data_IF_939852734801
#
_entry.id   IF_939852734801
#
_cell.length_a   1.000
_cell.length_b   1.000
_cell.length_c   1.000
_cell.angle_alpha   90.00
_cell.angle_beta   90.00
_cell.angle_gamma   90.00
#
_symmetry.space_group_name_H-M   'P 1'
#
loop_
_entity.id
_entity.type
_entity.pdbx_description
1 polymer ?
#
# COMPACT_ATOMS: atom_id res chain seq x y z
N UNK A 1 22.50 10.43 -20.78
CA UNK A 1 21.19 10.39 -21.92
C UNK A 1 19.81 9.83 -21.65
N UNK A 2 18.54 10.86 -21.51
CA UNK A 2 17.43 9.69 -21.90
C UNK A 2 17.49 9.18 -22.88
N UNK A 3 17.27 7.93 -23.42
CA UNK A 3 16.68 7.20 -24.49
C UNK A 3 15.96 7.86 -24.97
N UNK A 4 16.32 8.23 -26.23
CA UNK A 4 15.00 8.46 -27.18
C UNK A 4 13.42 7.76 -27.07
N UNK A 5 12.67 8.00 -26.99
CA UNK A 5 11.23 7.22 -26.91
C UNK A 5 11.08 7.44 -28.50
N UNK A 6 11.06 5.75 -29.25
CA UNK A 6 10.52 5.93 -30.16
C UNK A 6 9.11 6.36 -30.16
N UNK A 7 8.24 6.41 -32.03
CA UNK A 7 7.30 6.37 -32.69
C UNK A 7 6.39 5.55 -31.59
N UNK A 8 5.21 5.91 -31.05
CA UNK A 8 4.25 4.75 -30.98
C UNK A 8 3.30 5.08 -32.13
N UNK A 9 2.86 3.75 -32.85
CA UNK A 9 1.85 3.86 -33.60
C UNK A 9 0.47 2.50 -33.61
N UNK A 10 0.15 2.90 -34.40
CA UNK A 10 -1.69 2.45 -34.76
C UNK A 10 -1.01 0.71 -34.72
N UNK A 11 0.09 0.55 -35.95
CA UNK A 11 0.59 -1.28 -35.75
C UNK A 11 1.40 -1.55 -34.53
N UNK A 12 1.50 -0.58 -33.54
CA UNK A 12 2.18 -1.22 -32.24
C UNK A 12 1.36 -2.22 -32.00
N UNK A 13 1.58 -3.28 -31.12
CA UNK A 13 0.82 -4.04 -29.81
C UNK A 13 0.81 -3.41 -28.90
N UNK A 14 -0.33 -3.63 -27.72
CA UNK A 14 -0.36 -3.81 -26.54
C UNK A 14 0.53 -3.83 -25.73
N UNK A 15 1.39 -4.53 -26.10
CA UNK A 15 2.59 -5.09 -25.35
C UNK A 15 3.57 -3.66 -25.47
N UNK A 16 3.89 -3.24 -26.70
CA UNK A 16 4.67 -2.09 -26.84
C UNK A 16 4.39 -1.10 -26.14
N UNK A 17 2.72 -0.72 -26.11
CA UNK A 17 2.32 0.59 -25.84
C UNK A 17 2.57 0.53 -24.23
N UNK A 18 2.24 -0.70 -23.68
CA UNK A 18 3.04 -0.82 -22.21
C UNK A 18 4.71 -0.73 -21.67
N UNK A 19 5.18 -1.20 -23.46
CA UNK A 19 6.67 -0.67 -22.82
C UNK A 19 6.98 0.73 -23.01
N UNK A 20 6.41 1.30 -23.89
CA UNK A 20 6.39 2.62 -24.25
C UNK A 20 6.39 3.55 -23.17
N UNK A 21 4.76 3.33 -22.63
CA UNK A 21 4.50 4.07 -21.66
C UNK A 21 5.58 4.12 -20.37
N UNK A 22 5.99 2.93 -19.64
CA UNK A 22 7.02 2.46 -18.68
C UNK A 22 8.48 3.19 -19.13
N UNK A 23 8.44 3.69 -20.42
CA UNK A 23 9.99 4.82 -20.65
C UNK A 23 9.61 5.86 -20.49
N UNK A 24 8.15 6.35 -20.89
CA UNK A 24 7.78 7.95 -20.19
C UNK A 24 8.23 8.54 -19.55
N UNK A 25 8.88 9.91 -19.15
CA UNK A 25 8.89 10.64 -18.09
C UNK A 25 7.99 10.46 -16.64
N UNK A 26 6.43 10.64 -17.24
CA UNK A 26 5.59 10.51 -16.20
C UNK A 26 5.66 8.99 -15.39
N UNK A 27 6.31 8.23 -16.05
CA UNK A 27 6.56 6.77 -15.52
C UNK A 27 7.70 7.17 -14.19
N UNK A 28 8.49 7.48 -14.74
CA UNK A 28 9.90 7.29 -14.43
C UNK A 28 9.99 8.26 -13.11
N UNK A 29 8.69 9.08 -12.85
CA UNK A 29 8.69 10.04 -12.05
C UNK A 29 7.55 9.31 -10.65
N UNK A 30 7.21 8.16 -11.18
CA UNK A 30 6.69 7.84 -9.97
C UNK A 30 6.82 7.16 -9.13
N UNK A 31 6.63 7.26 -7.61
CA UNK A 31 7.75 6.22 -6.21
C UNK A 31 7.70 4.90 -6.90
N UNK A 32 9.33 4.29 -6.54
CA UNK A 32 9.65 3.33 -7.34
C UNK A 32 8.26 1.69 -6.97
N UNK A 33 8.00 1.70 -5.90
CA UNK A 33 6.81 0.75 -5.46
C UNK A 33 5.73 1.00 -6.63
N UNK A 34 5.40 2.01 -6.90
CA UNK A 34 4.11 2.29 -7.82
C UNK A 34 4.86 1.52 -9.60
N UNK A 35 6.32 2.35 -9.77
CA UNK A 35 6.96 1.48 -10.75
C UNK A 35 6.45 -0.05 -10.98
N UNK A 36 6.76 -0.76 -10.02
CA UNK A 36 7.04 -2.26 -9.50
C UNK A 36 5.75 -2.85 -10.01
N UNK A 37 4.94 -2.37 -8.99
CA UNK A 37 3.28 -2.57 -9.23
C UNK A 37 2.88 -2.90 -11.02
N UNK A 38 3.12 -1.27 -11.45
CA UNK A 38 2.32 -1.26 -13.09
C UNK A 38 3.51 -2.05 -13.57
N UNK A 39 4.30 -2.69 -13.60
CA UNK A 39 5.14 -3.11 -14.10
C UNK A 39 4.78 -5.32 -14.11
N UNK A 40 4.50 -5.52 -12.74
CA UNK A 40 3.84 -6.40 -12.52
C UNK A 40 2.68 -6.92 -12.81
N UNK A 41 1.41 -5.78 -13.03
CA UNK A 41 0.59 -5.73 -13.56
C UNK A 41 0.09 -5.67 -15.30
N UNK A 42 0.95 -4.95 -15.52
CA UNK A 42 0.55 -4.79 -16.99
C UNK A 42 1.20 -5.94 -17.60
N UNK A 43 2.54 -6.81 -17.15
CA UNK A 43 2.98 -7.72 -18.00
C UNK A 43 1.51 -9.20 -17.64
N UNK A 44 0.68 -8.89 -16.61
CA UNK A 44 -0.14 -9.84 -15.86
C UNK A 44 -1.19 -9.39 -17.15
N UNK A 45 -1.63 -8.61 -17.58
CA UNK A 45 -2.68 -7.67 -18.55
C UNK A 45 -2.58 -8.66 -19.59
N UNK A 46 -0.91 -8.39 -19.93
CA UNK A 46 -0.53 -8.78 -21.44
C UNK A 46 -0.43 -10.39 -21.64
N UNK A 47 -0.34 -10.78 -20.80
CA UNK A 47 -0.23 -12.05 -20.57
C UNK A 47 -2.00 -12.61 -20.76
N UNK A 48 -2.66 -11.89 -20.50
CA UNK A 48 -4.31 -12.82 -20.71
C UNK A 48 -5.07 -13.18 -21.56
N UNK A 49 -5.75 -14.24 -22.07
CA UNK A 49 -5.88 -14.99 -22.91
C UNK A 49 -7.27 -14.25 -23.93
N UNK A 50 -7.75 -14.09 -24.77
CA UNK A 50 -8.09 -12.64 -25.03
C UNK A 50 -8.95 -13.93 -26.45
N UNK A 51 -9.86 -13.30 -27.14
CA UNK A 51 -10.35 -13.98 -28.42
C UNK A 51 -9.33 -15.29 -29.01
N UNK A 52 -10.06 -16.18 -29.68
CA UNK A 52 -9.15 -16.76 -30.58
C UNK A 52 -7.87 -17.56 -30.35
N UNK A 53 -7.43 -17.55 -28.68
CA UNK A 53 -5.94 -18.05 -27.52
C UNK A 53 -5.17 -16.90 -28.00
N UNK A 54 -5.28 -15.55 -28.90
CA UNK A 54 -4.89 -14.99 -28.66
C UNK A 54 -4.33 -13.84 -27.12
N UNK A 55 -2.94 -14.04 -26.85
CA UNK A 55 -2.78 -12.94 -25.68
C UNK A 55 -3.26 -11.29 -26.10
N UNK A 56 -3.45 -10.50 -25.33
CA UNK A 56 -3.79 -9.16 -25.55
C UNK A 56 -2.64 -8.38 -25.60
N UNK A 57 -1.59 -8.23 -24.80
CA UNK A 57 0.08 -7.38 -24.96
C UNK A 57 0.21 -7.80 -26.89
N UNK A 58 0.28 -9.21 -27.56
CA UNK A 58 -0.14 -9.56 -28.86
C UNK A 58 -1.24 -8.69 -29.76
N UNK A 59 -2.05 -8.10 -29.30
CA UNK A 59 -3.00 -7.21 -30.48
C UNK A 59 -2.57 -6.18 -30.60
N UNK A 60 -2.75 -5.94 -31.56
CA UNK A 60 -2.15 -4.24 -31.91
C UNK A 60 -3.46 -3.44 -32.16
N UNK A 61 -2.91 -2.33 -31.46
CA UNK A 61 -3.80 -0.94 -30.87
C UNK A 61 -4.72 -0.86 -32.02
N UNK A 62 -4.54 -0.96 -33.26
CA UNK A 62 -5.62 -0.71 -34.45
C UNK A 62 -6.83 -1.98 -34.26
N UNK A 63 -6.13 -3.10 -34.09
CA UNK A 63 -6.78 -4.23 -33.90
C UNK A 63 -7.68 -4.32 -32.26
N UNK A 64 -7.59 -3.83 -31.66
CA UNK A 64 -7.75 -3.19 -30.31
C UNK A 64 -9.33 -2.90 -30.47
N UNK A 65 -10.49 -3.90 -29.69
CA UNK A 65 -11.69 -3.92 -29.79
C UNK A 65 -12.09 -4.12 -28.46
N UNK A 66 -13.29 -3.67 -27.95
CA UNK A 66 -13.71 -3.55 -26.82
C UNK A 66 -14.07 -4.92 -26.71
N UNK A 67 -14.96 -6.10 -27.11
CA UNK A 67 -15.01 -7.27 -27.29
C UNK A 67 -13.44 -7.50 -26.20
N UNK A 68 -12.08 -7.28 -26.80
CA UNK A 68 -10.92 -7.93 -26.70
C UNK A 68 -10.81 -7.29 -25.09
N UNK A 69 -11.60 -6.13 -24.68
CA UNK A 69 -10.92 -5.85 -23.21
C UNK A 69 -12.36 -6.13 -22.35
N UNK A 70 -13.33 -6.22 -23.09
CA UNK A 70 -14.34 -7.19 -22.26
C UNK A 70 -13.94 -8.93 -21.72
N UNK A 71 -13.18 -9.52 -22.43
CA UNK A 71 -13.11 -10.72 -22.63
C UNK A 71 -11.91 -10.91 -21.04
N UNK A 72 -11.07 -9.84 -21.51
CA UNK A 72 -9.98 -9.55 -20.44
C UNK A 72 -10.40 -9.43 -19.34
N UNK A 73 -11.32 -8.54 -19.02
CA UNK A 73 -12.49 -8.03 -17.59
C UNK A 73 -12.84 -9.53 -17.61
N UNK A 74 -13.16 -10.14 -18.02
CA UNK A 74 -14.30 -11.14 -17.31
C UNK A 74 -13.10 -12.11 -16.81
N UNK A 75 -12.01 -12.35 -17.48
CA UNK A 75 -11.50 -13.81 -17.05
C UNK A 75 -10.62 -12.91 -15.83
N UNK A 76 -10.06 -11.56 -15.30
CA UNK A 76 -9.76 -11.29 -14.27
C UNK A 76 -10.53 -11.30 -13.02
N UNK A 77 -12.02 -11.07 -13.42
CA UNK A 77 -13.38 -10.98 -12.60
C UNK A 77 -13.10 -12.64 -12.17
N UNK A 78 -13.16 -13.54 -12.57
CA UNK A 78 -13.27 -14.84 -12.62
C UNK A 78 -11.57 -15.25 -11.57
N UNK A 79 -11.11 -14.91 -12.04
CA UNK A 79 -9.44 -15.67 -11.88
C UNK A 79 -8.78 -14.91 -10.98
N UNK A 80 -9.38 -13.56 -10.86
CA UNK A 80 -8.32 -12.49 -9.77
C UNK A 80 -9.55 -11.86 -8.77
N UNK A 81 -10.78 -12.02 -8.98
CA UNK A 81 -11.76 -11.24 -8.11
C UNK A 81 -11.82 -9.71 -8.60
N UNK A 82 -12.62 -9.14 -7.96
CA UNK A 82 -13.14 -7.58 -8.63
C UNK A 82 -12.39 -6.15 -8.30
N UNK A 83 -11.09 -6.39 -7.34
CA UNK A 83 -10.25 -5.88 -6.96
C UNK A 83 -9.21 -5.50 -7.83
N UNK A 84 -8.46 -6.77 -8.26
CA UNK A 84 -7.65 -7.21 -9.41
C UNK A 84 -7.91 -6.58 -10.48
N UNK A 85 -8.90 -7.23 -11.04
CA UNK A 85 -9.61 -7.05 -12.55
C UNK A 85 -10.16 -5.70 -12.48
N UNK A 86 -10.39 -4.57 -11.55
CA UNK A 86 -10.29 -2.80 -11.83
C UNK A 86 -9.29 -2.31 -11.52
N UNK A 87 -7.79 -3.34 -10.68
CA UNK A 87 -6.77 -2.19 -10.71
C UNK A 87 -5.81 -2.60 -12.19
N UNK A 88 -5.84 -4.08 -13.06
CA UNK A 88 -5.47 -4.13 -14.08
C UNK A 88 -6.40 -3.74 -15.32
N UNK A 89 -7.86 -3.28 -15.23
CA UNK A 89 -8.16 -2.10 -16.40
C UNK A 89 -7.85 -0.93 -15.85
N UNK A 90 -7.41 -0.30 -15.03
CA UNK A 90 -6.71 0.56 -14.36
C UNK A 90 -5.45 0.93 -15.21
N UNK A 91 -4.74 -0.28 -14.85
CA UNK A 91 -3.12 0.25 -15.16
C UNK A 91 -3.59 0.04 -16.68
N UNK A 92 -4.38 -1.02 -17.89
CA UNK A 92 -4.23 -0.92 -18.82
C UNK A 92 -5.06 0.30 -19.53
N UNK A 93 -5.73 1.04 -18.60
CA UNK A 93 -6.64 2.52 -19.18
C UNK A 93 -5.63 3.26 -19.56
N UNK A 94 -4.66 3.96 -18.36
CA UNK A 94 -3.52 4.97 -18.56
C UNK A 94 -2.76 4.57 -19.36
N UNK A 95 -2.03 3.04 -20.22
CA UNK A 95 -1.14 2.89 -20.97
C UNK A 95 -1.93 3.51 -22.41
N UNK A 96 -3.44 2.92 -22.40
CA UNK A 96 -4.01 2.80 -23.81
C UNK A 96 -4.56 4.80 -24.22
N UNK A 97 -4.98 5.48 -22.60
CA UNK A 97 -4.80 6.60 -22.82
C UNK A 97 -3.56 7.66 -22.88
N UNK A 98 -2.18 7.00 -22.83
CA UNK A 98 -1.08 7.59 -23.83
C UNK A 98 -0.86 7.27 -25.23
N UNK A 99 -1.50 6.01 -25.17
CA UNK A 99 -1.66 5.92 -27.59
C UNK A 99 -2.41 6.40 -27.33
N UNK A 100 -3.52 7.36 -26.91
CA UNK A 100 -4.56 8.44 -28.05
C UNK A 100 -3.83 9.62 -27.57
N UNK A 101 -3.00 9.83 -26.86
CA UNK A 101 -2.15 11.48 -26.60
C UNK A 101 -0.84 11.59 -27.81
N UNK A 102 0.00 10.13 -28.41
CA UNK A 102 0.86 9.53 -29.11
C UNK A 102 -0.28 9.72 -31.08
N UNK A 103 -1.51 10.00 -30.78
CA UNK A 103 -2.10 8.91 -32.16
C UNK A 103 -2.24 8.11 -32.46
N UNK A 104 -1.83 6.77 -31.94
CA UNK A 104 -1.63 5.68 -31.85
C UNK A 104 -2.78 4.79 -31.66
N UNK A 105 -4.01 5.29 -30.80
CA UNK A 105 -5.24 4.64 -30.64
C UNK A 105 -6.07 6.08 -30.56
N UNK A 106 -7.52 5.64 -31.58
CA UNK A 106 -8.60 7.18 -31.54
C UNK A 106 -9.27 6.98 -30.18
N UNK A 107 -9.32 6.32 -29.69
CA UNK A 107 -10.38 5.70 -28.47
C UNK A 107 -10.07 4.73 -27.34
N UNK A 108 -10.07 5.14 -26.03
CA UNK A 108 -10.09 3.73 -24.93
C UNK A 108 -11.12 2.96 -24.90
N UNK A 109 -10.89 1.56 -25.13
CA UNK A 109 -11.92 0.38 -24.93
C UNK A 109 -12.21 0.19 -23.78
N UNK A 110 -11.29 0.77 -22.92
CA UNK A 110 -11.50 0.24 -21.12
C UNK A 110 -12.64 1.08 -20.63
N UNK A 111 -12.43 2.51 -21.16
CA UNK A 111 -13.22 3.58 -20.55
C UNK A 111 -14.85 3.20 -20.81
N UNK A 112 -15.04 1.96 -21.97
CA UNK A 112 -16.78 1.89 -21.81
C UNK A 112 -16.72 0.00 -21.06
N UNK A 113 -16.02 -0.26 -20.30
CA UNK A 113 -16.24 -1.51 -19.49
C UNK A 113 -17.04 -0.89 -17.93
N UNK A 114 -18.06 -1.50 -17.48
CA UNK A 114 -19.04 -1.51 -16.55
C UNK A 114 -18.13 -2.31 -15.57
N UNK A 115 -17.60 -1.77 -14.87
CA UNK A 115 -16.83 -1.65 -13.27
C UNK A 115 -17.46 -2.42 -12.30
N UNK A 116 -17.01 -3.69 -11.95
CA UNK A 116 -17.63 -4.19 -10.58
C UNK A 116 -17.39 -3.15 -9.62
N UNK A 117 -18.13 -3.43 -8.68
CA UNK A 117 -18.50 -2.87 -7.06
C UNK A 117 -18.09 -3.83 -6.36
N UNK A 118 -16.78 -3.79 -5.64
CA UNK A 118 -16.09 -4.52 -4.00
C UNK A 118 -16.77 -4.15 -3.29
N UNK A 119 -17.10 -4.68 -1.79
CA UNK A 119 -18.35 -4.02 -0.86
C UNK A 119 -16.25 -3.91 -0.29
N UNK A 120 -16.79 -2.52 0.52
CA UNK A 120 -15.91 -1.99 1.32
C UNK A 120 -15.43 -3.33 2.67
N UNK A 121 -14.37 -2.74 2.63
CA UNK A 121 -13.99 -4.12 4.10
C UNK A 121 -14.07 -3.23 4.90
N UNK A 122 -15.17 -3.42 6.25
CA UNK A 122 -15.73 -3.27 7.58
C UNK A 122 -14.90 -3.72 8.98
N UNK A 123 -13.83 -4.87 8.38
CA UNK A 123 -13.06 -5.30 9.68
C UNK A 123 -12.47 -4.20 10.45
N UNK A 124 -12.62 -4.62 11.68
CA UNK A 124 -12.04 -3.60 12.75
C UNK A 124 -11.25 -4.35 13.61
N UNK A 125 -10.68 -4.05 14.71
CA UNK A 125 -9.88 -4.33 15.88
C UNK A 125 -10.73 -4.42 17.04
N UNK A 126 -11.08 -5.03 18.28
CA UNK A 126 -11.36 -4.53 19.46
C UNK A 126 -9.87 -4.19 20.22
N UNK A 127 -10.58 -3.29 21.10
CA UNK A 127 -9.41 -3.05 22.37
C UNK A 127 -8.56 -4.51 22.64
N UNK A 128 -9.49 -5.01 22.95
CA UNK A 128 -9.20 -7.07 23.73
C UNK A 128 -8.12 -7.06 22.37
N UNK A 129 -8.28 -7.33 21.64
CA UNK A 129 -7.71 -7.67 20.12
C UNK A 129 -6.58 -6.82 19.97
N UNK A 130 -6.49 -5.96 20.41
CA UNK A 130 -5.25 -4.95 20.27
C UNK A 130 -4.17 -4.95 20.98
N UNK A 131 -5.12 -4.98 22.79
CA UNK A 131 -4.02 -5.22 23.95
C UNK A 131 -3.57 -6.76 24.11
N UNK A 132 -4.50 -8.27 23.57
CA UNK A 132 -3.73 -9.54 23.12
C UNK A 132 -2.66 -9.30 22.55
N UNK A 133 -3.12 -9.05 21.18
CA UNK A 133 -1.62 -8.51 20.02
C UNK A 133 -0.31 -7.94 20.53
N UNK A 134 -0.47 -6.95 21.61
CA UNK A 134 0.27 -6.41 21.97
C UNK A 134 1.00 -7.26 23.11
N UNK A 135 0.22 -7.54 24.47
CA UNK A 135 1.15 -8.12 25.34
C UNK A 135 1.83 -9.89 24.99
N UNK A 136 1.37 -10.76 23.84
CA UNK A 136 1.90 -11.41 23.20
C UNK A 136 3.32 -11.20 22.62
N UNK A 137 3.11 -9.54 21.78
CA UNK A 137 4.21 -9.24 20.68
C UNK A 137 5.07 -8.65 21.60
N UNK A 138 4.65 -7.97 22.93
CA UNK A 138 6.23 -7.43 23.73
C UNK A 138 6.44 -8.87 24.83
N UNK A 139 5.64 -9.85 25.03
CA UNK A 139 6.61 -10.85 25.86
C UNK A 139 7.84 -11.58 25.39
N UNK A 140 7.99 -11.39 23.94
CA UNK A 140 8.67 -12.14 22.99
C UNK A 140 9.99 -11.06 22.52
N UNK A 141 11.23 -11.29 21.99
CA UNK A 141 12.09 -9.90 21.76
C UNK A 141 11.91 -10.35 20.37
N UNK A 142 11.99 -11.06 19.55
CA UNK A 142 11.53 -10.99 18.30
C UNK A 142 10.63 -10.91 17.50
N UNK A 143 9.29 -10.38 18.50
CA UNK A 143 8.32 -9.22 17.95
C UNK A 143 8.14 -8.03 18.65
N UNK A 144 9.25 -7.65 19.27
CA UNK A 144 8.85 -6.76 20.22
C UNK A 144 8.84 -5.65 19.19
N UNK A 145 9.49 -4.84 18.13
CA UNK A 145 9.65 -4.41 17.18
C UNK A 145 8.05 -4.38 15.92
N UNK A 146 7.50 -5.50 16.01
CA UNK A 146 6.23 -5.27 15.42
C UNK A 146 5.21 -5.14 16.21
N UNK A 147 5.46 -5.09 17.64
CA UNK A 147 4.46 -4.66 18.46
C UNK A 147 4.34 -3.50 18.99
N UNK A 148 5.60 -2.69 18.68
CA UNK A 148 5.78 -0.95 18.58
C UNK A 148 4.92 -0.86 17.61
N UNK A 149 5.50 -1.25 16.12
CA UNK A 149 4.95 -0.56 14.84
C UNK A 149 3.67 -0.33 15.07
N UNK A 150 2.84 -1.76 15.51
CA UNK A 150 1.36 -2.20 15.41
C UNK A 150 1.00 -1.12 16.40
N UNK A 151 1.17 -0.81 17.59
CA UNK A 151 0.81 -0.07 18.75
C UNK A 151 1.09 1.16 18.33
N UNK A 152 1.70 1.49 17.88
CA UNK A 152 2.62 3.06 17.55
C UNK A 152 1.04 3.34 15.85
N UNK A 153 1.33 2.46 15.64
CA UNK A 153 -0.06 2.70 13.58
C UNK A 153 -1.47 2.76 15.22
N UNK A 154 -1.83 2.26 15.66
CA UNK A 154 -2.81 2.30 16.65
C UNK A 154 -3.31 3.52 17.17
N UNK A 155 -2.29 3.52 18.00
CA UNK A 155 -2.36 4.75 18.94
C UNK A 155 -2.30 5.94 18.47
N UNK A 156 -1.54 6.38 17.03
CA UNK A 156 -1.59 7.57 16.74
C UNK A 156 -2.67 7.38 15.16
N UNK A 157 -3.25 6.45 14.85
CA UNK A 157 -3.99 6.05 14.08
C UNK A 157 -3.21 6.55 12.40
N UNK A 158 -2.03 6.03 12.26
CA UNK A 158 -0.84 6.38 11.42
C UNK A 158 -0.95 5.07 10.53
N UNK A 159 -0.29 5.33 9.17
CA UNK A 159 -0.23 4.06 8.74
C UNK A 159 1.01 2.86 8.88
N UNK A 160 0.76 2.13 9.09
CA UNK A 160 1.98 1.00 9.39
C UNK A 160 3.32 1.43 8.60
N UNK A 161 2.53 1.52 7.09
CA UNK A 161 4.26 2.09 6.15
C UNK A 161 4.60 3.01 6.45
N UNK A 162 4.37 4.40 7.51
CA UNK A 162 4.95 5.21 8.35
C UNK A 162 5.67 4.99 9.72
N UNK A 163 4.73 3.77 10.08
CA UNK A 163 5.30 3.60 11.59
C UNK A 163 6.59 2.82 11.28
N UNK A 164 6.82 2.00 10.41
CA UNK A 164 7.86 0.92 10.08
C UNK A 164 9.26 1.79 9.64
N UNK A 165 9.16 2.56 9.08
CA UNK A 165 10.17 3.80 8.96
C UNK A 165 10.69 4.75 9.76
N UNK A 166 9.61 5.10 10.87
CA UNK A 166 9.90 6.21 11.68
C UNK A 166 11.38 6.20 12.11
N UNK A 167 11.98 7.34 12.27
CA UNK A 167 13.30 7.66 13.10
C UNK A 167 13.44 8.17 14.53
N UNK A 168 14.24 7.74 15.46
CA UNK A 168 14.61 8.49 16.46
C UNK A 168 14.17 10.31 16.38
N UNK A 169 14.82 11.04 15.19
CA UNK A 169 14.68 12.07 15.57
C UNK A 169 13.74 12.56 14.94
N UNK A 170 12.14 12.21 14.94
CA UNK A 170 11.05 12.54 15.14
C UNK A 170 10.04 12.23 16.31
N UNK A 171 10.87 11.64 17.51
CA UNK A 171 10.72 11.29 18.75
C UNK A 171 11.18 12.17 20.05
N UNK A 172 10.08 13.07 20.76
CA UNK A 172 10.86 14.07 21.97
C UNK A 172 10.29 13.17 22.85
N UNK A 173 11.16 12.34 23.37
CA UNK A 173 10.59 11.81 24.27
C UNK A 173 10.33 12.33 25.70
N UNK A 174 11.19 13.54 25.88
CA UNK A 174 11.04 14.47 27.14
C UNK A 174 10.13 15.57 26.98
N UNK A 175 8.84 15.72 25.95
CA UNK A 175 8.48 16.53 25.45
C UNK A 175 6.72 15.90 25.48
N UNK A 176 7.26 14.83 25.67
CA UNK A 176 5.96 13.59 24.79
C UNK A 176 5.44 13.61 23.90
N UNK A 177 6.58 13.77 22.73
CA UNK A 177 5.63 14.17 21.42
C UNK A 177 6.05 13.79 20.30
N UNK A 178 5.32 13.39 18.93
CA UNK A 178 6.15 12.82 17.88
C UNK A 178 5.38 13.60 16.64
N UNK A 179 6.65 14.09 15.77
CA UNK A 179 6.56 15.16 14.45
C UNK A 179 6.86 14.09 13.81
N UNK A 180 5.53 13.59 12.59
CA UNK A 180 5.71 12.82 11.32
C UNK A 180 5.16 14.02 10.03
N UNK A 181 6.43 13.66 8.47
CA UNK A 181 5.48 14.10 7.73
C UNK A 181 4.93 12.70 7.21
N UNK A 182 4.51 12.85 6.81
CA UNK A 182 3.51 11.05 6.01
C UNK A 182 3.59 11.02 4.73
N UNK A 183 4.39 9.72 4.03
CA UNK A 183 4.94 9.39 3.24
C UNK A 183 4.15 9.34 1.88
N UNK A 184 2.85 9.01 2.21
CA UNK A 184 1.62 9.04 0.90
C UNK A 184 1.12 10.63 0.67
N UNK A 185 0.84 11.43 1.47
CA UNK A 185 0.29 12.61 1.41
C UNK A 185 1.45 13.86 1.76
N UNK A 186 2.38 13.86 2.09
CA UNK A 186 2.86 15.28 2.82
C UNK A 186 2.63 15.82 3.67
N UNK A 187 1.51 14.98 4.55
CA UNK A 187 1.02 15.63 5.61
C UNK A 187 1.62 15.76 6.90
N UNK A 188 1.96 17.14 7.04
CA UNK A 188 2.42 17.13 9.29
C UNK A 188 1.67 16.63 9.76
N UNK A 189 1.70 16.24 10.65
CA UNK A 189 1.14 15.54 11.46
C UNK A 189 2.14 15.72 13.48
N UNK A 190 1.69 16.43 14.43
CA UNK A 190 2.08 16.57 15.19
C UNK A 190 1.30 15.83 16.49
N UNK A 191 2.15 14.55 17.18
CA UNK A 191 0.96 13.60 17.90
C UNK A 191 1.53 13.40 19.23
N UNK A 192 0.54 13.89 20.30
CA UNK A 192 1.54 13.02 21.43
C UNK A 192 1.24 11.77 22.34
N UNK A 193 3.00 11.46 22.77
CA UNK A 193 3.13 10.00 23.04
C UNK A 193 2.25 9.99 24.90
N UNK A 194 1.65 9.05 24.40
CA UNK A 194 0.68 8.82 25.90
C UNK A 194 0.59 7.25 26.47
N UNK A 195 0.40 7.19 27.50
CA UNK A 195 0.17 5.86 28.07
C UNK A 195 1.41 4.84 28.13
N UNK A 196 1.20 3.45 28.19
CA UNK A 196 2.32 2.22 27.59
C UNK A 196 3.48 2.61 26.72
N UNK A 197 2.77 3.29 25.27
CA UNK A 197 3.22 3.65 24.53
C UNK A 197 4.72 4.49 24.69
N UNK A 198 4.83 4.91 25.94
CA UNK A 198 5.76 6.31 26.48
C UNK A 198 6.88 4.96 27.13
N UNK A 199 7.23 4.42 27.47
CA UNK A 199 7.64 3.08 28.41
C UNK A 199 8.02 2.19 27.73
N UNK A 200 7.40 1.82 26.43
CA UNK A 200 7.94 1.06 25.36
C UNK A 200 8.83 1.79 24.59
N UNK A 201 8.54 3.04 24.22
CA UNK A 201 9.33 3.86 23.52
C UNK A 201 10.62 3.85 23.89
N UNK A 202 10.88 4.01 25.63
CA UNK A 202 11.68 4.38 25.90
C UNK A 202 12.76 3.01 26.36
N UNK A 203 12.07 1.52 26.60
CA UNK A 203 12.54 0.69 26.61
C UNK A 203 13.46 0.25 25.02
N UNK A 204 12.81 0.41 23.91
CA UNK A 204 13.04 0.29 22.82
C UNK A 204 14.36 1.21 22.71
N UNK A 205 14.30 2.58 22.89
CA UNK A 205 15.17 3.43 22.81
C UNK A 205 16.51 3.07 23.67
N UNK A 206 16.49 2.36 24.78
CA UNK A 206 17.62 2.12 25.40
C UNK A 206 18.39 0.72 24.50
N UNK A 207 17.37 -0.50 23.90
CA UNK A 207 17.96 -1.11 22.87
C UNK A 207 18.33 -1.06 21.57
N UNK A 208 17.69 0.23 20.72
CA UNK A 208 18.15 0.39 19.45
C UNK A 208 18.03 1.85 19.36
N UNK A 209 18.28 2.77 20.26
CA UNK A 209 19.09 4.06 20.22
C UNK A 209 20.01 4.25 19.35
N UNK A 210 20.94 3.53 19.04
CA UNK A 210 22.40 3.67 18.57
C UNK A 210 21.92 3.47 16.78
N UNK A 211 21.14 3.09 16.29
CA UNK A 211 20.63 3.37 15.01
C UNK A 211 19.28 3.87 14.85
N UNK A 212 19.24 4.36 13.56
CA UNK A 212 18.39 5.65 13.59
C UNK A 212 16.62 5.33 13.63
N UNK A 213 16.46 3.95 13.13
CA UNK A 213 14.85 3.40 12.78
C UNK A 213 14.48 3.33 14.84
N UNK A 214 13.21 3.56 14.86
CA UNK A 214 12.04 3.56 16.05
C UNK A 214 12.25 2.05 16.34
N UNK A 215 12.01 1.45 15.52
CA UNK A 215 11.37 -0.21 14.92
C UNK A 215 12.22 -0.98 14.15
N UNK A 216 13.20 -1.27 14.54
CA UNK A 216 14.19 -1.73 13.85
C UNK A 216 13.63 -3.25 13.49
N UNK A 217 14.53 -3.64 12.52
CA UNK A 217 14.78 -5.36 12.68
C UNK A 217 15.67 -5.50 13.75
N UNK A 218 14.67 -6.75 14.85
CA UNK A 218 15.19 -7.03 16.25
C UNK A 218 17.32 -7.78 15.76
N UNK A 219 17.45 -8.47 14.59
CA UNK A 219 18.56 -8.89 14.21
C UNK A 219 18.97 -8.30 13.07
N UNK A 220 19.86 -7.56 12.67
CA UNK A 220 20.98 -6.65 11.84
C UNK A 220 20.80 -7.87 10.36
N UNK A 221 20.85 -7.16 9.25
CA UNK A 221 20.99 -7.94 8.27
C UNK A 221 22.66 -7.63 7.61
N UNK A 222 23.67 -8.45 7.40
CA UNK A 222 24.88 -8.02 6.74
C UNK A 222 25.13 -6.73 7.96
N UNK A 223 25.20 -7.10 9.39
CA UNK A 223 25.63 -5.94 10.31
C UNK A 223 25.05 -5.04 10.37
N UNK A 224 23.64 -4.57 9.57
CA UNK A 224 23.08 -3.45 9.84
C UNK A 224 22.03 -3.24 10.25
N UNK A 225 21.28 -2.38 10.58
CA UNK A 225 19.79 -2.62 11.02
C UNK A 225 19.09 -1.91 10.36
N UNK A 226 18.01 -2.12 10.00
CA UNK A 226 17.16 -1.65 8.72
C UNK A 226 15.68 -2.29 9.19
N UNK A 227 14.32 -1.02 8.61
CA UNK A 227 13.45 -1.42 8.86
C UNK A 227 12.59 -2.51 7.74
N UNK A 228 11.81 -3.47 8.49
CA UNK A 228 11.30 -4.21 8.34
C UNK A 228 10.47 -3.82 6.56
N UNK A 229 10.36 -4.86 5.74
CA UNK A 229 9.75 -4.76 4.52
C UNK A 229 7.93 -4.63 4.76
N UNK A 230 7.31 -4.68 4.00
CA UNK A 230 5.58 -4.28 4.35
C UNK A 230 5.08 -6.30 4.36
N UNK A 231 5.60 -7.45 3.65
CA UNK A 231 5.22 -8.68 3.27
C UNK A 231 6.09 -9.09 4.36
N UNK A 232 7.31 -8.60 5.10
CA UNK A 232 7.41 -9.14 6.45
C UNK A 232 6.88 -8.85 7.91
N UNK A 233 6.63 -7.64 7.83
CA UNK A 233 5.20 -7.56 8.88
C UNK A 233 4.07 -7.73 8.57
N UNK A 234 3.68 -8.09 7.46
CA UNK A 234 2.02 -8.49 7.21
C UNK A 234 2.15 -10.51 7.81
N UNK A 235 3.59 -10.92 7.28
CA UNK A 235 3.72 -12.22 7.67
C UNK A 235 4.02 -12.22 9.16
N UNK A 236 4.99 -11.57 9.99
CA UNK A 236 4.85 -11.44 11.47
C UNK A 236 3.90 -11.06 12.22
N UNK A 237 3.17 -10.26 11.64
CA UNK A 237 1.64 -9.78 12.22
C UNK A 237 0.85 -11.03 12.69
N UNK A 238 0.99 -11.65 11.29
CA UNK A 238 -0.17 -13.17 11.31
C UNK A 238 0.43 -14.37 12.39
N UNK A 239 1.63 -14.17 12.75
CA UNK A 239 2.30 -15.00 13.37
C UNK A 239 2.25 -14.81 15.19
N UNK A 240 2.02 -13.19 15.46
CA UNK A 240 1.36 -13.06 16.61
C UNK A 240 -0.22 -13.06 16.93
N UNK A 241 -0.37 -12.75 15.57
CA UNK A 241 -2.55 -12.98 15.91
C UNK A 241 -2.81 -14.29 15.85
N UNK A 242 -1.49 -15.43 15.51
CA UNK A 242 -1.95 -16.80 15.57
C UNK A 242 -1.77 -17.42 16.99
N UNK A 243 0.00 -17.11 17.88
CA UNK A 243 0.53 -16.94 19.03
C UNK A 243 -0.69 -16.16 19.81
N UNK A 244 -1.28 -15.11 19.32
CA UNK A 244 -2.70 -14.64 20.68
C UNK A 244 -3.91 -15.28 20.61
N UNK A 245 -3.91 -16.06 19.59
CA UNK A 245 -5.48 -17.10 19.81
C UNK A 245 -6.15 -16.05 18.96
N UNK A 246 -5.85 -15.07 18.36
CA UNK A 246 -6.75 -13.97 17.67
C UNK A 246 -7.23 -14.74 16.42
N UNK A 247 -8.78 -14.32 15.77
CA UNK A 247 -8.80 -14.60 14.12
C UNK A 247 -8.08 -14.06 13.35
N UNK A 248 -6.93 -15.44 12.51
CA UNK A 248 -6.10 -14.99 11.46
C UNK A 248 -6.69 -14.25 10.39
N UNK A 249 -8.00 -14.82 9.91
CA UNK A 249 -8.73 -14.48 8.54
C UNK A 249 -9.28 -13.29 8.83
N UNK A 250 -9.50 -12.64 9.76
CA UNK A 250 -10.54 -11.32 10.03
C UNK A 250 -9.82 -10.15 10.14
N UNK A 251 -8.67 -9.70 10.70
CA UNK A 251 -7.81 -8.51 11.16
C UNK A 251 -6.18 -8.83 10.28
N UNK A 252 -6.33 -7.84 10.04
CA UNK A 252 -4.66 -7.31 9.68
C UNK A 252 -4.21 -6.09 9.95
N UNK A 253 -3.07 -5.86 10.08
CA UNK A 253 -2.25 -4.35 10.36
C UNK A 253 -2.78 -3.24 9.51
N UNK A 254 -3.18 -3.49 8.39
CA UNK A 254 -3.95 -2.52 7.62
C UNK A 254 -5.30 -1.95 8.05
N UNK A 255 -6.30 -2.68 9.29
CA UNK A 255 -7.15 -2.44 9.25
C UNK A 255 -7.19 -1.59 10.70
N UNK A 256 -5.71 -1.41 11.26
CA UNK A 256 -5.78 -0.96 12.88
C UNK A 256 -5.63 0.74 12.26
N UNK A 257 -5.12 1.29 11.78
CA UNK A 257 -5.69 3.29 11.19
C UNK A 257 -7.50 3.55 11.35
N UNK A 258 -7.91 2.59 10.25
CA UNK A 258 -9.27 2.21 10.57
C UNK A 258 -10.11 2.28 11.97
N UNK A 259 -9.19 1.47 12.42
CA UNK A 259 -10.12 1.04 13.97
C UNK A 259 -10.16 2.35 14.72
N UNK A 260 -8.74 2.82 14.61
CA UNK A 260 -8.69 3.85 15.53
C UNK A 260 -9.36 5.04 15.43
N UNK A 261 -9.67 5.29 14.05
CA UNK A 261 -10.00 6.42 13.61
C UNK A 261 -11.87 6.12 13.92
N UNK A 262 -12.64 5.11 13.63
CA UNK A 262 -13.43 4.62 13.76
C UNK A 262 -14.01 4.93 15.39
N UNK A 263 -13.00 4.51 16.46
CA UNK A 263 -12.47 4.50 17.59
C UNK A 263 -13.05 6.00 18.42
N UNK A 264 -11.89 6.54 17.59
CA UNK A 264 -12.61 8.76 18.14
C UNK A 264 -13.54 9.04 17.61
N UNK A 265 -14.31 8.83 16.70
CA UNK A 265 -15.42 8.84 15.93
C UNK A 265 -16.77 8.04 16.75
N UNK A 266 -16.36 7.40 17.47
CA UNK A 266 -17.15 6.50 18.58
C UNK A 266 -17.22 7.45 19.60
N UNK A 267 -16.55 7.77 20.13
CA UNK A 267 -16.27 8.45 21.70
C UNK A 267 -16.28 9.77 20.95
N UNK A 268 -16.68 10.43 20.27
CA UNK A 268 -17.37 12.06 19.90
C UNK A 268 -16.54 12.43 19.32
N UNK A 269 -14.99 12.47 19.05
CA UNK A 269 -14.21 13.59 18.86
C UNK A 269 -14.59 14.10 17.40
N UNK A 270 -14.21 15.47 18.19
CA UNK A 270 -14.75 16.55 16.41
C UNK A 270 -13.90 16.09 15.26
N UNK A 271 -14.36 16.13 14.20
CA UNK A 271 -13.92 16.04 12.70
C UNK A 271 -12.65 16.15 12.15
N UNK A 272 -12.68 17.80 12.72
CA UNK A 272 -11.24 18.78 12.41
C UNK A 272 -10.00 17.92 13.19
N UNK A 273 -10.58 17.58 14.57
CA UNK A 273 -9.08 16.68 15.44
C UNK A 273 -8.83 15.44 15.03
N UNK A 274 -9.74 14.80 13.96
CA UNK A 274 -9.53 13.11 13.43
C UNK A 274 -9.27 13.20 12.14
N UNK A 275 -8.81 14.37 11.58
CA UNK A 275 -8.67 14.73 10.24
C UNK A 275 -7.15 15.58 10.30
N UNK A 276 -6.49 16.32 11.31
CA UNK A 276 -5.54 16.67 12.15
C UNK A 276 -4.75 15.58 12.32
N UNK A 277 -5.07 14.57 12.99
CA UNK A 277 -4.22 13.35 13.84
C UNK A 277 -4.02 12.42 12.33
N UNK A 278 -5.05 12.12 11.61
CA UNK A 278 -4.85 11.40 10.76
C UNK A 278 -3.95 11.70 9.63
N UNK A 279 -4.26 13.34 9.54
CA UNK A 279 -3.19 13.55 8.41
C UNK A 279 -4.42 13.40 6.71
N UNK A 280 -6.03 13.30 7.12
CA UNK A 280 -6.87 13.41 6.22
C UNK A 280 -7.01 14.45 5.65
N UNK A 281 -7.17 15.13 4.21
CA UNK A 281 -7.10 16.28 3.43
C UNK A 281 -8.79 16.55 3.36
N UNK A 282 -9.64 15.37 3.47
CA UNK A 282 -11.39 15.75 3.17
C UNK A 282 -12.14 14.60 3.94
N UNK A 283 -13.01 15.26 4.69
CA UNK A 283 -13.78 14.59 5.60
C UNK A 283 -14.64 13.16 5.31
#
# INVERSE_FOLDING_TARGET
MPRKIGELKDSNTVQAACKFYMNTPKFANLAGNTQRDYDKNLSAVCATVVQRGKLLGNVRLKDLRFANVTVAYDTWLADRGVRTANYYATCLSIVLNTAIRHEALMLNPVSLIQRSKSAPRKVRWTNDQVRAFLDTAYSQWQWRSIGLIVHMAFQWAQRVGDMRTLVWDTIDLDNGRMDLEQSKRRAEVHLPIQGGLVDMLKEQKKDFGFQPYVAPRVSPRAGMYSCYDMDEINSLVKDVVREAGLPLDTITAMDLRRTAITQMVEEGADIANIMQVSGHTNP
#
